data_IF_327215668261
#
_entry.id   IF_327215668261
#
_cell.length_a   1.000
_cell.length_b   1.000
_cell.length_c   1.000
_cell.angle_alpha   90.00
_cell.angle_beta   90.00
_cell.angle_gamma   90.00
#
_symmetry.space_group_name_H-M   'P 1'
#
loop_
_entity.id
_entity.type
_entity.pdbx_description
1 polymer ?
#
# COMPACT_ATOMS: atom_id res chain seq x y z
N UNK A 1 19.00 -23.92 12.45
CA UNK A 1 18.37 -22.46 12.70
C UNK A 1 18.13 -21.65 11.51
N UNK A 2 18.63 -22.12 9.97
CA UNK A 2 18.57 -21.82 8.78
C UNK A 2 17.43 -21.25 8.22
N UNK A 3 16.31 -21.96 8.61
CA UNK A 3 15.07 -22.27 7.81
C UNK A 3 13.91 -21.00 8.68
N UNK A 4 14.24 -20.42 9.91
CA UNK A 4 13.69 -19.50 10.41
C UNK A 4 13.82 -17.98 10.00
N UNK A 5 15.43 -17.74 9.97
CA UNK A 5 15.49 -16.33 10.01
C UNK A 5 15.46 -16.46 8.48
N UNK A 6 15.37 -17.24 7.63
CA UNK A 6 14.85 -17.18 6.05
C UNK A 6 13.62 -16.67 5.77
N UNK A 7 12.49 -17.63 6.30
CA UNK A 7 10.92 -17.19 6.12
C UNK A 7 11.04 -15.33 6.82
N UNK A 8 11.48 -14.85 8.01
CA UNK A 8 11.20 -13.90 8.47
C UNK A 8 12.11 -12.92 7.33
N UNK A 9 13.12 -13.08 6.90
CA UNK A 9 13.85 -12.43 6.03
C UNK A 9 13.10 -12.19 4.28
N UNK A 10 12.27 -13.17 3.95
CA UNK A 10 11.16 -12.91 3.16
C UNK A 10 9.93 -12.54 3.42
N UNK A 11 9.30 -12.20 4.49
CA UNK A 11 8.24 -11.97 4.70
C UNK A 11 8.46 -10.56 5.20
N UNK A 12 9.57 -9.77 5.74
CA UNK A 12 9.94 -8.50 5.91
C UNK A 12 9.66 -8.14 4.05
N UNK A 13 10.66 -8.16 3.23
CA UNK A 13 10.99 -8.10 1.73
C UNK A 13 9.38 -8.33 1.30
N UNK A 14 8.31 -8.85 0.90
CA UNK A 14 6.99 -9.11 0.61
C UNK A 14 6.55 -8.02 1.38
N UNK A 15 6.50 -7.62 2.74
CA UNK A 15 5.97 -6.55 3.17
C UNK A 15 6.43 -4.85 2.76
N UNK A 16 7.68 -5.07 2.55
CA UNK A 16 8.23 -3.85 2.14
C UNK A 16 7.87 -3.62 0.88
N UNK A 17 7.84 -4.44 -0.40
CA UNK A 17 7.35 -4.55 -1.53
C UNK A 17 5.76 -4.28 -1.37
N UNK A 18 5.20 -4.22 -0.45
CA UNK A 18 3.66 -4.13 -1.22
C UNK A 18 3.26 -2.04 -0.56
N UNK A 19 4.32 -1.71 -0.10
CA UNK A 19 4.59 -0.32 0.22
C UNK A 19 4.56 -0.21 1.58
N UNK A 20 4.57 -1.22 2.82
CA UNK A 20 4.39 -0.93 4.17
C UNK A 20 5.85 -0.11 4.56
N UNK A 21 5.94 0.69 5.84
CA UNK A 21 6.99 1.06 6.18
C UNK A 21 7.62 0.26 7.30
N UNK A 22 8.74 0.47 7.27
CA UNK A 22 9.68 -0.21 8.22
C UNK A 22 8.69 -0.31 9.92
N UNK A 23 8.01 0.71 10.48
CA UNK A 23 7.30 0.57 11.37
C UNK A 23 6.37 -0.54 11.10
N UNK A 24 5.56 -0.41 10.40
CA UNK A 24 4.08 -1.74 10.22
C UNK A 24 5.04 -2.29 9.42
N UNK A 25 6.44 -2.88 9.26
CA UNK A 25 6.82 -4.04 9.08
C UNK A 25 7.08 -4.59 10.18
N UNK A 26 7.70 -3.77 10.75
CA UNK A 26 7.93 -4.62 12.35
C UNK A 26 6.86 -4.63 13.49
N UNK A 27 6.13 -4.47 12.77
CA UNK A 27 4.59 -4.82 14.12
C UNK A 27 3.96 -5.61 13.30
N UNK A 28 3.94 -6.06 12.21
CA UNK A 28 3.24 -7.00 11.24
C UNK A 28 4.28 -8.70 11.85
N UNK A 29 5.55 -8.17 11.78
CA UNK A 29 6.26 -9.58 11.87
C UNK A 29 6.15 -9.72 13.58
N UNK A 30 6.10 -8.55 14.56
CA UNK A 30 5.77 -9.01 15.78
C UNK A 30 4.35 -9.65 16.06
N UNK A 31 3.08 -9.38 15.70
CA UNK A 31 2.35 -10.27 15.14
C UNK A 31 2.39 -11.14 14.84
N UNK A 32 2.98 -11.65 14.36
CA UNK A 32 3.36 -13.47 13.63
C UNK A 32 4.12 -14.03 14.58
N UNK A 33 5.47 -13.42 15.24
CA UNK A 33 5.87 -13.73 16.55
C UNK A 33 4.98 -14.00 17.58
N UNK A 34 3.82 -13.16 17.94
CA UNK A 34 3.03 -13.50 18.68
C UNK A 34 1.80 -14.60 18.94
N UNK A 35 1.61 -14.86 17.22
CA UNK A 35 0.92 -15.70 17.01
C UNK A 35 -0.76 -14.72 16.60
N UNK A 36 -0.24 -13.25 16.79
CA UNK A 36 -2.08 -12.78 16.85
C UNK A 36 -2.39 -12.26 15.35
N UNK A 37 -2.52 -13.70 14.31
CA UNK A 37 -2.65 -13.51 13.26
C UNK A 37 -4.06 -12.80 12.63
N UNK A 38 -5.11 -12.70 13.88
CA UNK A 38 -6.66 -11.70 13.77
C UNK A 38 -6.44 -10.44 13.39
N UNK A 39 -5.43 -9.84 14.09
CA UNK A 39 -4.87 -9.05 14.53
C UNK A 39 -4.14 -8.52 13.37
N UNK A 40 -2.67 -9.36 12.48
CA UNK A 40 -2.59 -9.11 11.39
C UNK A 40 -3.47 -9.20 10.62
N UNK A 41 -4.30 -9.77 9.89
CA UNK A 41 -5.37 -10.20 9.27
C UNK A 41 -6.77 -8.51 9.04
N UNK A 42 -6.67 -8.22 10.46
CA UNK A 42 -7.48 -6.70 10.20
C UNK A 42 -6.69 -5.96 9.82
N UNK A 43 -5.03 -5.95 10.22
CA UNK A 43 -4.05 -4.44 9.84
C UNK A 43 -4.16 -4.69 8.55
N UNK A 44 -3.83 -5.66 7.65
CA UNK A 44 -3.46 -5.96 6.40
C UNK A 44 -4.80 -5.48 5.85
N UNK A 45 -6.37 -5.66 6.36
CA UNK A 45 -7.21 -5.42 5.76
C UNK A 45 -7.39 -3.67 5.79
N UNK A 46 -7.28 -2.97 6.61
CA UNK A 46 -6.99 -1.98 6.83
C UNK A 46 -6.00 -0.96 6.01
N UNK A 47 -4.57 -1.69 5.67
CA UNK A 47 -3.67 -1.41 4.84
C UNK A 47 -4.42 -1.21 3.32
N UNK A 48 -4.60 -2.83 3.18
CA UNK A 48 -5.51 -2.50 1.36
C UNK A 48 -6.33 -2.02 1.39
N UNK A 49 -7.51 -1.10 2.03
CA UNK A 49 -8.37 -0.07 2.17
C UNK A 49 -7.92 1.38 1.61
N UNK A 50 -6.83 1.51 2.61
CA UNK A 50 -5.64 2.66 2.04
C UNK A 50 -5.04 2.94 0.78
N UNK A 51 -4.47 1.40 0.29
CA UNK A 51 -4.10 1.58 -0.91
C UNK A 51 -5.25 1.98 -2.18
N UNK A 52 -6.54 1.09 -2.11
CA UNK A 52 -7.86 1.63 -2.81
C UNK A 52 -7.79 2.88 -2.77
N UNK A 53 -7.94 3.79 -1.47
CA UNK A 53 -7.97 5.21 -1.18
C UNK A 53 -7.22 6.01 -2.32
N UNK A 54 -6.07 5.52 -2.15
CA UNK A 54 -5.45 6.34 -2.63
C UNK A 54 -5.30 6.14 -3.90
N UNK A 55 -5.65 5.12 -4.61
CA UNK A 55 -6.04 4.77 -5.94
C UNK A 55 -7.35 5.50 -6.73
N UNK A 56 -8.32 5.85 -5.75
CA UNK A 56 -9.34 6.82 -6.16
C UNK A 56 -9.25 7.92 -5.95
N UNK A 57 -8.32 8.41 -5.10
CA UNK A 57 -7.68 9.94 -5.19
C UNK A 57 -7.17 9.67 -6.31
N UNK A 58 -6.55 9.48 -6.71
CA UNK A 58 -5.52 9.84 -7.56
C UNK A 58 -6.18 9.58 -9.15
N UNK A 59 -7.20 8.97 -9.47
CA UNK A 59 -7.91 8.73 -10.59
C UNK A 59 -8.78 10.09 -10.80
N UNK A 60 -8.69 10.46 -9.36
CA UNK A 60 -9.67 12.02 -9.31
C UNK A 60 -9.22 12.97 -9.88
N UNK A 61 -7.92 13.06 -9.72
CA UNK A 61 -6.99 14.25 -10.02
C UNK A 61 -6.54 13.55 -11.50
N UNK A 62 -6.78 12.72 -11.88
CA UNK A 62 -6.15 12.87 -13.43
C UNK A 62 -7.24 13.38 -14.10
N UNK A 63 -8.51 12.53 -13.46
CA UNK A 63 -9.84 13.32 -14.32
C UNK A 63 -10.10 14.27 -14.84
N UNK A 64 -9.66 15.25 -13.14
CA UNK A 64 -9.50 16.97 -13.56
C UNK A 64 -8.57 17.63 -14.16
N UNK A 65 -7.87 16.65 -14.46
CA UNK A 65 -6.30 17.01 -15.17
C UNK A 65 -6.85 16.90 -17.08
N UNK A 66 -7.38 15.42 -16.90
CA UNK A 66 -7.78 15.82 -18.55
C UNK A 66 -8.76 16.52 -18.84
N UNK A 67 -10.15 16.68 -17.87
CA UNK A 67 -10.71 17.24 -18.26
C UNK A 67 -10.13 19.00 -18.26
N UNK A 68 -9.66 19.79 -17.70
CA UNK A 68 -8.77 20.84 -17.87
C UNK A 68 -7.99 21.33 -19.46
N UNK A 69 -6.95 19.68 -19.42
CA UNK A 69 -6.46 19.41 -20.41
C UNK A 69 -7.45 19.78 -21.74
N UNK A 70 -8.15 18.90 -21.65
CA UNK A 70 -9.45 19.30 -23.24
C UNK A 70 -10.01 20.12 -23.53
N UNK A 71 -10.87 20.85 -22.24
CA UNK A 71 -10.88 22.85 -22.51
C UNK A 71 -9.92 23.11 -23.04
N UNK A 72 -8.98 22.98 -22.49
CA UNK A 72 -7.71 23.96 -22.97
C UNK A 72 -7.50 23.75 -24.38
N UNK A 73 -7.37 22.35 -24.55
CA UNK A 73 -7.00 22.31 -26.11
C UNK A 73 -8.03 22.43 -27.08
N UNK A 74 -9.33 22.39 -27.02
CA UNK A 74 -10.92 22.68 -27.11
C UNK A 74 -10.65 24.31 -27.49
N UNK A 75 -10.46 25.25 -26.43
CA UNK A 75 -10.19 26.84 -26.70
C UNK A 75 -9.22 27.30 -26.97
N UNK A 76 -8.27 26.53 -27.76
CA UNK A 76 -6.68 27.04 -28.58
C UNK A 76 -5.93 27.44 -27.35
N UNK A 77 -6.12 26.98 -26.18
CA UNK A 77 -4.68 28.04 -25.31
C UNK A 77 -3.72 27.16 -25.01
N UNK A 78 -3.61 25.74 -25.63
CA UNK A 78 -1.90 25.48 -25.87
C UNK A 78 -3.05 23.81 -27.03
#
# INVERSE_FOLDING_TARGET
MANAADKTAVMTENLRDMGLDDESVAKCLQMVESGQYQALDCFLKSYRQTLLDSVHKYNDRIDCLDFLTYTLRKNGGI
#
